data_IF_191318014903
#
_entry.id   IF_191318014903
#
_cell.length_a   1.000
_cell.length_b   1.000
_cell.length_c   1.000
_cell.angle_alpha   90.00
_cell.angle_beta   90.00
_cell.angle_gamma   90.00
#
_symmetry.space_group_name_H-M   'P 1'
#
loop_
_entity.id
_entity.type
_entity.pdbx_description
1 polymer ?
#
# COMPACT_ATOMS: atom_id res chain seq x y z
N UNK A 1 25.91 -20.45 2.50
CA UNK A 1 25.59 -18.79 2.71
C UNK A 1 25.80 -18.63 1.71
N UNK A 2 24.34 -17.74 1.27
CA UNK A 2 24.68 -17.01 -0.21
C UNK A 2 23.99 -15.47 0.86
N UNK A 3 24.74 -14.53 0.70
CA UNK A 3 24.53 -13.62 1.37
C UNK A 3 23.72 -13.02 -0.22
N UNK A 4 22.59 -12.84 0.52
CA UNK A 4 21.42 -11.74 -0.72
C UNK A 4 21.82 -10.36 -0.83
N UNK A 5 22.09 -9.99 -1.53
CA UNK A 5 22.19 -8.15 -1.82
C UNK A 5 20.72 -8.25 -1.94
N UNK A 6 19.80 -8.32 -1.86
CA UNK A 6 18.29 -8.44 -2.27
C UNK A 6 17.84 -6.87 -1.62
N UNK A 7 18.28 -6.38 -1.11
CA UNK A 7 17.64 -4.85 -0.46
C UNK A 7 18.35 -3.69 -1.54
N UNK A 8 19.07 -3.84 -2.20
CA UNK A 8 19.36 -2.84 -3.03
C UNK A 8 18.15 -3.04 -4.53
N UNK A 9 17.76 -4.37 -5.06
CA UNK A 9 17.24 -4.54 -6.22
C UNK A 9 15.62 -4.32 -5.72
N UNK A 10 15.25 -4.77 -4.36
CA UNK A 10 13.48 -4.91 -4.14
C UNK A 10 13.55 -2.61 -3.72
N UNK A 11 14.52 -2.27 -3.08
CA UNK A 11 13.91 -0.98 -3.17
C UNK A 11 14.56 -0.28 -4.31
N UNK A 12 15.55 -0.72 -5.19
CA UNK A 12 15.18 -0.39 -6.82
C UNK A 12 13.92 -0.12 -7.51
N UNK A 13 13.35 -1.21 -7.20
CA UNK A 13 12.01 -1.99 -8.10
C UNK A 13 11.03 -0.86 -7.45
N UNK A 14 11.09 -0.98 -6.15
CA UNK A 14 9.98 0.10 -5.17
C UNK A 14 10.22 1.60 -5.55
N UNK A 15 11.69 2.01 -5.77
CA UNK A 15 11.94 3.26 -6.00
C UNK A 15 11.04 3.65 -7.74
N UNK A 16 11.45 2.77 -9.06
CA UNK A 16 10.84 2.87 -9.74
C UNK A 16 9.20 2.64 -10.30
N UNK A 17 8.75 1.89 -9.23
CA UNK A 17 6.89 1.53 -8.97
C UNK A 17 6.89 3.23 -8.39
N UNK A 18 7.46 3.83 -7.41
CA UNK A 18 7.12 5.16 -7.13
C UNK A 18 7.17 6.27 -8.16
N UNK A 19 8.42 6.18 -8.76
CA UNK A 19 8.29 7.05 -9.75
C UNK A 19 7.26 7.17 -11.29
N UNK A 20 7.40 5.77 -11.49
CA UNK A 20 5.75 5.41 -12.10
C UNK A 20 4.39 6.19 -11.80
N UNK A 21 4.51 5.60 -10.69
CA UNK A 21 3.26 6.47 -9.69
C UNK A 21 3.33 7.46 -9.85
N UNK A 22 4.53 8.83 -9.51
CA UNK A 22 4.54 10.27 -9.48
C UNK A 22 3.95 10.35 -11.05
N UNK A 23 4.36 9.89 -11.59
CA UNK A 23 4.35 10.61 -13.38
C UNK A 23 2.86 9.56 -13.79
N UNK A 24 2.38 8.97 -13.09
CA UNK A 24 0.83 8.64 -13.30
C UNK A 24 -0.17 9.75 -13.22
N UNK A 25 0.35 9.75 -11.71
CA UNK A 25 -0.56 11.20 -11.32
C UNK A 25 -0.55 12.53 -11.72
N UNK A 26 0.77 12.57 -12.27
CA UNK A 26 1.00 14.26 -12.67
C UNK A 26 0.56 14.16 -14.51
N UNK A 27 0.44 12.71 -15.00
CA UNK A 27 -0.73 13.17 -15.93
C UNK A 27 -2.13 12.41 -16.04
N UNK A 28 -2.47 12.60 -15.01
CA UNK A 28 -4.08 12.42 -14.69
C UNK A 28 -4.06 14.09 -14.28
N UNK A 29 -3.71 14.34 -13.49
CA UNK A 29 -3.50 15.82 -13.34
C UNK A 29 -3.58 17.08 -14.14
N UNK A 30 -3.15 16.49 -15.73
CA UNK A 30 -3.26 17.90 -16.81
C UNK A 30 -4.77 17.75 -17.30
N UNK A 31 -5.61 16.96 -16.75
CA UNK A 31 -7.42 17.08 -17.05
C UNK A 31 -7.75 16.70 -18.57
N UNK A 32 -6.54 16.00 -19.09
CA UNK A 32 -6.86 15.84 -20.77
C UNK A 32 -7.53 14.78 -21.04
N UNK A 33 -7.52 13.84 -20.25
CA UNK A 33 -7.62 12.30 -20.34
C UNK A 33 -9.02 11.72 -20.45
N UNK A 34 -9.48 10.96 -20.77
CA UNK A 34 -10.76 10.37 -20.85
C UNK A 34 -10.82 9.66 -19.49
N UNK A 35 -11.98 9.62 -18.87
CA UNK A 35 -12.00 8.98 -17.14
C UNK A 35 -11.37 7.97 -17.02
N UNK A 36 -11.52 6.73 -17.94
CA UNK A 36 -11.00 5.36 -17.99
C UNK A 36 -9.70 5.30 -17.68
N UNK A 37 -9.14 6.37 -18.42
CA UNK A 37 -7.21 6.60 -18.65
C UNK A 37 -7.19 7.28 -17.56
N UNK A 38 -7.86 8.08 -16.55
CA UNK A 38 -6.96 9.16 -15.45
C UNK A 38 -7.41 7.55 -14.28
N UNK A 39 -8.72 6.98 -14.32
CA UNK A 39 -8.63 5.71 -13.43
C UNK A 39 -7.54 4.89 -13.54
N UNK A 40 -7.07 4.34 -14.61
CA UNK A 40 -6.00 3.82 -15.21
C UNK A 40 -5.06 4.18 -14.48
N UNK A 41 -4.20 5.58 -14.42
CA UNK A 41 -3.31 6.26 -13.98
C UNK A 41 -3.34 6.35 -12.44
N UNK A 42 -4.45 6.67 -11.67
CA UNK A 42 -4.77 6.78 -10.81
C UNK A 42 -4.39 5.43 -9.84
N UNK A 43 -4.87 4.26 -10.20
CA UNK A 43 -4.61 2.86 -10.06
C UNK A 43 -2.86 2.62 -10.09
N UNK A 44 -2.56 3.18 -10.89
CA UNK A 44 -0.86 2.92 -10.90
C UNK A 44 -0.41 3.59 -9.84
N UNK A 45 -0.75 4.75 -9.39
CA UNK A 45 -0.64 5.70 -8.80
C UNK A 45 -0.27 5.14 -7.13
N UNK A 46 -1.44 4.48 -6.81
CA UNK A 46 -1.80 4.40 -5.57
C UNK A 46 -1.05 3.32 -5.67
N UNK A 47 -0.67 2.06 -6.14
CA UNK A 47 0.18 0.56 -5.91
C UNK A 47 1.69 1.11 -5.92
N UNK A 48 1.97 2.41 -6.52
CA UNK A 48 3.84 2.57 -6.66
C UNK A 48 3.92 3.23 -5.02
N UNK A 49 2.61 4.40 -4.74
CA UNK A 49 2.85 4.90 -3.61
C UNK A 49 2.85 4.02 -2.07
N UNK A 50 1.98 2.96 -2.36
CA UNK A 50 1.80 1.96 -1.47
C UNK A 50 2.83 1.15 -1.42
N UNK A 51 3.46 1.05 -2.09
CA UNK A 51 4.74 0.15 -2.51
C UNK A 51 5.84 1.10 -1.81
N UNK A 52 6.04 2.25 -2.15
CA UNK A 52 7.38 2.80 -1.97
C UNK A 52 7.25 3.04 -0.03
N UNK A 53 5.84 3.55 0.78
CA UNK A 53 6.00 3.84 1.49
C UNK A 53 5.67 2.20 2.21
N UNK A 54 5.52 1.04 1.87
CA UNK A 54 5.93 0.10 2.24
C UNK A 54 7.58 -0.14 2.75
N UNK A 55 8.07 -0.03 1.50
CA UNK A 55 10.06 0.28 2.15
C UNK A 55 10.48 1.49 2.01
N UNK A 56 9.75 2.47 3.25
CA UNK A 56 10.27 3.47 3.58
C UNK A 56 10.97 4.36 2.69
N UNK A 57 9.93 4.71 1.71
CA UNK A 57 11.29 5.10 0.61
C UNK A 57 9.66 6.97 0.47
N UNK A 58 10.50 8.26 0.78
CA UNK A 58 9.96 9.36 1.05
C UNK A 58 9.36 10.28 -0.38
N UNK A 59 8.04 9.77 -0.14
CA UNK A 59 6.96 9.82 -1.62
C UNK A 59 6.01 10.70 -1.47
N UNK A 60 5.88 11.88 -1.45
CA UNK A 60 4.70 13.13 -1.92
C UNK A 60 3.10 12.49 -2.23
N UNK A 61 2.36 11.96 -1.87
CA UNK A 61 1.36 12.25 -1.30
C UNK A 61 0.41 12.10 -0.39
N UNK A 62 -0.04 13.48 0.72
CA UNK A 62 -0.73 13.37 1.63
C UNK A 62 -1.95 12.71 1.26
N UNK A 63 -2.27 11.53 0.96
CA UNK A 63 -3.87 11.17 1.61
C UNK A 63 -4.08 11.40 3.27
N UNK A 64 -5.18 11.44 3.47
CA UNK A 64 -5.62 11.07 4.90
C UNK A 64 -6.11 9.81 5.37
N UNK A 65 -5.10 9.83 6.29
CA UNK A 65 -5.50 8.33 7.19
C UNK A 65 -6.16 8.20 8.31
N UNK A 66 -7.68 7.48 7.86
CA UNK A 66 -8.60 7.75 9.24
C UNK A 66 -8.61 6.05 9.81
N UNK A 67 -9.28 6.44 11.29
CA UNK A 67 -9.61 4.81 11.68
C UNK A 67 -11.11 5.49 11.74
N UNK A 68 -12.07 4.70 10.54
CA UNK A 68 -13.61 4.48 10.97
C UNK A 68 -13.89 3.10 11.68
N UNK A 69 -15.06 3.48 12.61
CA UNK A 69 -16.26 2.17 12.74
C UNK A 69 -16.04 0.94 11.76
N UNK A 70 -16.06 0.03 12.24
CA UNK A 70 -16.88 -1.09 11.33
C UNK A 70 -17.37 -2.09 11.85
N UNK A 71 -18.24 -2.08 12.61
CA UNK A 71 -19.01 -3.27 13.02
C UNK A 71 -18.65 -3.13 14.75
N UNK A 72 -17.99 -4.35 15.45
CA UNK A 72 -17.66 -4.20 17.04
C UNK A 72 -16.21 -3.34 16.96
N UNK A 73 -15.65 -3.58 15.43
CA UNK A 73 -14.30 -2.81 15.44
C UNK A 73 -14.06 -2.03 14.93
N UNK A 74 -12.53 -1.62 14.07
CA UNK A 74 -12.12 -0.34 13.59
C UNK A 74 -11.79 -0.99 12.30
N UNK A 75 -11.71 -0.27 11.23
CA UNK A 75 -10.32 -0.16 9.71
C UNK A 75 -10.25 1.14 9.95
N UNK A 76 -8.44 1.05 9.28
CA UNK A 76 -7.93 1.93 9.07
C UNK A 76 -7.75 2.02 7.37
N UNK A 77 -8.34 3.41 7.00
CA UNK A 77 -8.63 3.77 5.25
C UNK A 77 -8.09 4.85 4.72
N UNK A 78 -6.86 4.59 4.09
CA UNK A 78 -6.49 5.49 3.38
C UNK A 78 -7.15 6.07 1.99
N UNK A 79 -7.35 7.75 2.23
CA UNK A 79 -8.19 8.77 1.86
C UNK A 79 -7.26 9.27 0.69
N UNK A 80 -7.80 9.22 -0.13
CA UNK A 80 -7.18 9.98 -1.70
C UNK A 80 -7.58 11.24 -1.93
N UNK A 81 -7.58 12.52 -2.08
CA UNK A 81 -8.42 13.11 -2.35
C UNK A 81 -9.04 13.53 -3.49
N UNK A 82 -8.75 12.75 -4.53
CA UNK A 82 -10.20 12.33 -5.70
C UNK A 82 -10.97 11.47 -4.98
N UNK A 83 -11.04 11.18 -3.68
CA UNK A 83 -12.74 10.49 -3.12
C UNK A 83 -12.36 9.16 -3.12
N UNK A 84 -11.11 8.65 -3.80
CA UNK A 84 -10.94 7.12 -3.60
C UNK A 84 -10.63 6.49 -1.87
N UNK A 85 -10.89 5.44 -1.61
CA UNK A 85 -10.43 5.01 -0.53
C UNK A 85 -10.03 3.51 -0.63
N UNK A 86 -9.21 3.16 0.37
CA UNK A 86 -8.03 2.08 0.29
C UNK A 86 -8.10 1.83 1.45
N UNK A 87 -8.73 0.64 2.41
CA UNK A 87 -8.62 -0.03 3.52
C UNK A 87 -7.41 -0.65 3.80
N UNK A 88 -6.32 -0.46 4.79
CA UNK A 88 -5.10 -0.14 4.88
C UNK A 88 -5.09 -1.88 6.35
N UNK A 89 -5.98 -1.68 6.95
CA UNK A 89 -6.34 -2.50 8.28
C UNK A 89 -7.93 -2.60 8.94
N UNK A 90 -8.19 -3.78 9.28
CA UNK A 90 -8.61 -4.18 10.67
C UNK A 90 -8.37 -4.89 11.99
N UNK A 91 -9.24 -3.89 12.69
CA UNK A 91 -9.58 -4.66 13.92
C UNK A 91 -10.40 -4.95 14.49
N UNK A 92 -10.62 -6.29 15.39
CA UNK A 92 -11.48 -6.98 15.27
C UNK A 92 -11.55 -7.15 16.91
N UNK A 93 -12.12 -7.90 18.16
CA UNK A 93 -12.46 -7.95 19.32
C UNK A 93 -12.87 -9.79 18.99
N UNK A 94 -11.72 -10.55 19.97
CA UNK A 94 -11.60 -11.51 19.74
C UNK A 94 -12.95 -12.15 21.09
N UNK A 95 -13.00 -13.10 20.95
CA UNK A 95 -14.05 -14.14 21.91
C UNK A 95 -13.55 -13.71 23.28
N UNK A 96 -12.53 -14.12 23.42
CA UNK A 96 -11.46 -14.30 24.68
C UNK A 96 -11.56 -12.53 25.51
N UNK A 97 -11.89 -11.72 24.46
CA UNK A 97 -11.93 -10.33 25.02
C UNK A 97 -10.52 -9.59 24.72
N UNK A 98 -9.94 -10.24 23.67
CA UNK A 98 -8.09 -9.63 23.22
C UNK A 98 -8.54 -8.84 21.92
N UNK A 99 -8.22 -8.42 20.97
CA UNK A 99 -7.90 -7.57 19.86
C UNK A 99 -7.15 -8.45 18.66
N UNK A 100 -7.52 -8.41 17.65
CA UNK A 100 -6.84 -8.91 16.38
C UNK A 100 -6.82 -8.01 15.42
N UNK A 101 -5.26 -8.07 14.95
CA UNK A 101 -5.36 -7.10 13.99
C UNK A 101 -4.89 -7.32 12.48
N UNK A 102 -5.88 -7.22 11.33
CA UNK A 102 -5.55 -7.52 10.05
C UNK A 102 -5.13 -6.33 9.11
N UNK A 103 -3.70 -6.79 9.16
CA UNK A 103 -3.22 -5.63 8.19
C UNK A 103 -2.78 -5.97 6.19
N UNK A 104 -3.35 -4.89 5.72
CA UNK A 104 -2.64 -5.43 4.36
C UNK A 104 -1.43 -4.59 3.87
N UNK A 105 -0.42 -5.80 3.71
CA UNK A 105 1.27 -6.03 3.93
C UNK A 105 1.45 -5.46 2.16
N UNK A 106 1.13 -5.76 1.39
CA UNK A 106 0.62 -5.41 -0.44
C UNK A 106 -0.28 -5.85 -1.09
N UNK A 107 0.07 -4.74 -2.20
CA UNK A 107 -0.68 -5.67 -3.24
C UNK A 107 -0.23 -5.94 -4.17
N UNK A 108 -0.49 -7.20 -5.03
CA UNK A 108 -0.19 -8.01 -5.94
C UNK A 108 -0.76 -8.39 -6.77
N UNK A 109 -0.80 -8.65 -8.36
CA UNK A 109 -1.46 -8.95 -9.07
C UNK A 109 -1.31 -10.98 -9.36
N UNK A 110 0.18 -10.97 -8.45
CA UNK A 110 -0.16 -12.95 -8.54
C UNK A 110 0.20 -13.27 -6.50
N UNK A 111 -0.05 -14.96 -6.94
CA UNK A 111 -0.40 -15.20 -5.62
C UNK A 111 0.92 -15.17 -5.27
N UNK A 112 2.17 -16.06 -5.49
CA UNK A 112 3.37 -16.16 -5.28
C UNK A 112 3.70 -14.66 -4.66
N UNK A 113 3.76 -13.87 -5.50
CA UNK A 113 3.93 -12.85 -4.84
C UNK A 113 3.23 -12.17 -3.96
N UNK A 114 1.98 -12.12 -4.03
CA UNK A 114 1.48 -11.85 -2.49
C UNK A 114 1.83 -12.46 -1.30
N UNK A 115 2.06 -13.93 -1.23
CA UNK A 115 2.54 -14.56 -0.73
C UNK A 115 4.09 -14.33 0.19
N UNK A 116 4.98 -13.63 -0.49
CA UNK A 116 6.24 -13.21 -0.44
C UNK A 116 6.09 -11.81 0.41
N UNK A 117 5.05 -10.78 -0.14
CA UNK A 117 4.97 -9.66 0.34
C UNK A 117 4.47 -10.08 1.78
N UNK A 118 3.54 -10.62 2.06
CA UNK A 118 2.94 -11.29 3.62
C UNK A 118 4.19 -11.90 4.31
N UNK A 119 4.84 -13.07 3.59
CA UNK A 119 6.07 -13.69 4.78
C UNK A 119 6.90 -12.24 5.15
N UNK A 120 6.88 -11.36 3.99
CA UNK A 120 8.02 -10.19 4.40
C UNK A 120 7.31 -9.51 5.66
N UNK A 121 6.16 -9.27 5.76
CA UNK A 121 5.38 -8.40 6.29
C UNK A 121 5.49 -9.13 7.92
N UNK A 122 5.40 -10.41 8.19
CA UNK A 122 5.33 -11.00 9.16
C UNK A 122 6.95 -11.25 9.87
N UNK A 123 8.11 -11.05 8.95
CA UNK A 123 9.00 -11.10 9.44
C UNK A 123 9.32 -9.89 10.33
N UNK A 124 9.01 -8.42 10.01
CA UNK A 124 9.28 -7.18 10.20
C UNK A 124 8.45 -7.03 11.65
N UNK A 125 7.16 -7.85 12.22
CA UNK A 125 7.01 -8.31 13.52
C UNK A 125 7.66 -9.09 14.54
N UNK A 126 8.57 -9.65 13.92
CA UNK A 126 9.46 -10.96 15.23
C UNK A 126 10.96 -10.14 14.98
N UNK A 127 11.39 -9.47 14.23
CA UNK A 127 12.45 -9.08 14.11
C UNK A 127 12.74 -7.31 15.58
N UNK A 128 12.80 -8.09 16.87
CA UNK A 128 13.03 -7.33 18.23
C UNK A 128 14.40 -7.19 18.32
#
# INVERSE_FOLDING_TARGET
MRIFTETDDLVSRFTAQLESALLAQALAETGSLPDERTKALLALWIAGTFNGAAAALEGIARGVLDWEPDGSGHRLVWYMPSGLACPLARLYQQENGTWAALIVAGVRDDLIEAMAAAEWGVSRLTTG
#
